data_IF_205325458095
#
_entry.id   IF_205325458095
#
_cell.length_a   1.000
_cell.length_b   1.000
_cell.length_c   1.000
_cell.angle_alpha   90.00
_cell.angle_beta   90.00
_cell.angle_gamma   90.00
#
_symmetry.space_group_name_H-M   'P 1'
#
loop_
_entity.id
_entity.type
_entity.pdbx_description
1 polymer ?
#
# COMPACT_ATOMS: atom_id res chain seq x y z
N UNK A 1 -8.58 -8.76 25.68
CA UNK A 1 -6.93 -9.71 25.39
C UNK A 1 -7.29 -11.36 25.29
N UNK A 2 -8.93 -11.35 25.77
CA UNK A 2 -9.54 -13.30 26.23
C UNK A 2 -9.15 -13.68 24.76
N UNK A 3 -8.88 -15.03 24.33
CA UNK A 3 -8.87 -15.79 23.31
C UNK A 3 -7.94 -15.37 22.36
N UNK A 4 -7.15 -14.90 22.64
CA UNK A 4 -6.17 -14.57 21.41
C UNK A 4 -4.93 -16.31 21.43
N UNK A 5 -4.47 -16.60 20.23
CA UNK A 5 -3.95 -17.69 19.92
C UNK A 5 -2.15 -17.33 19.30
N UNK A 6 -1.56 -17.37 20.18
CA UNK A 6 -0.07 -17.17 19.80
C UNK A 6 0.54 -18.99 20.05
N UNK A 7 1.34 -18.84 19.34
CA UNK A 7 2.87 -19.42 18.82
C UNK A 7 3.87 -19.50 19.79
N UNK A 8 4.26 -20.27 20.74
CA UNK A 8 5.34 -19.61 21.66
C UNK A 8 6.31 -20.99 20.74
N UNK A 9 7.46 -20.79 20.59
CA UNK A 9 8.62 -21.38 20.40
C UNK A 9 10.02 -21.58 20.64
N UNK A 10 10.15 -22.38 21.51
CA UNK A 10 11.33 -22.28 22.87
C UNK A 10 11.82 -23.67 22.76
N UNK A 11 12.61 -23.60 22.52
CA UNK A 11 13.51 -25.43 22.85
C UNK A 11 14.01 -25.91 24.51
N UNK A 12 14.29 -25.01 25.46
CA UNK A 12 14.19 -25.34 26.49
C UNK A 12 12.51 -25.43 27.03
N UNK A 13 12.65 -26.74 27.83
CA UNK A 13 10.88 -27.16 28.11
C UNK A 13 10.87 -26.55 29.66
N UNK A 14 11.41 -26.17 30.41
CA UNK A 14 11.18 -25.45 31.41
C UNK A 14 10.64 -23.87 31.60
N UNK A 15 11.31 -23.55 30.58
CA UNK A 15 11.33 -22.31 29.71
C UNK A 15 9.46 -21.98 29.01
N UNK A 16 9.96 -22.68 28.10
CA UNK A 16 8.38 -23.17 27.72
C UNK A 16 7.16 -23.59 28.29
N UNK A 17 7.42 -24.17 29.53
CA UNK A 17 6.50 -24.67 30.39
C UNK A 17 5.93 -23.14 30.97
N UNK A 18 6.93 -22.35 31.75
CA UNK A 18 6.68 -21.42 32.35
C UNK A 18 5.85 -20.05 31.37
N UNK A 19 6.53 -20.05 30.46
CA UNK A 19 5.83 -19.13 29.52
C UNK A 19 4.37 -19.27 29.00
N UNK A 20 4.52 -20.39 28.79
CA UNK A 20 3.22 -21.13 28.45
C UNK A 20 2.10 -21.16 29.37
N UNK A 21 2.08 -21.39 30.70
CA UNK A 21 1.60 -21.15 31.84
C UNK A 21 1.40 -19.95 31.95
N UNK A 22 2.31 -18.84 32.07
CA UNK A 22 1.86 -17.58 32.52
C UNK A 22 1.04 -16.67 31.41
N UNK A 23 1.30 -16.75 30.15
CA UNK A 23 0.36 -16.39 28.89
C UNK A 23 -1.00 -17.33 29.28
N UNK A 24 -1.31 -18.60 29.71
CA UNK A 24 -2.53 -19.07 30.14
C UNK A 24 -2.96 -18.57 30.97
N UNK A 25 -2.39 -18.06 32.37
CA UNK A 25 -3.29 -17.35 33.49
C UNK A 25 -4.08 -16.01 32.87
N UNK A 26 -3.31 -15.21 31.96
CA UNK A 26 -3.83 -14.25 31.19
C UNK A 26 -4.37 -14.35 30.06
N UNK A 27 -5.45 -15.69 30.07
CA UNK A 27 -6.40 -15.96 29.05
C UNK A 27 -6.15 -15.78 27.69
N UNK A 28 -5.15 -16.22 26.89
CA UNK A 28 -4.68 -16.24 26.10
C UNK A 28 -4.38 -17.95 25.88
N UNK A 29 -4.96 -18.54 24.41
CA UNK A 29 -4.62 -19.39 23.72
C UNK A 29 -3.12 -19.67 23.26
N UNK A 30 -2.57 -20.78 24.08
CA UNK A 30 -0.85 -20.67 24.05
C UNK A 30 -0.59 -22.54 23.30
N UNK A 31 -0.17 -22.50 21.68
CA UNK A 31 0.47 -23.75 20.89
C UNK A 31 1.80 -23.40 21.23
N UNK A 32 2.64 -24.37 22.43
CA UNK A 32 4.11 -24.55 22.07
C UNK A 32 4.68 -25.26 21.52
N UNK A 33 5.73 -25.22 20.43
CA UNK A 33 6.83 -25.51 19.73
C UNK A 33 7.78 -25.51 20.12
N UNK A 34 8.75 -26.79 19.81
CA UNK A 34 10.28 -26.67 20.13
C UNK A 34 11.75 -26.54 19.24
N UNK A 35 10.91 -26.48 18.36
CA UNK A 35 12.44 -25.93 16.49
C UNK A 35 11.39 -25.64 15.61
N UNK A 36 12.32 -24.77 15.04
CA UNK A 36 12.00 -23.98 14.03
C UNK A 36 11.23 -24.99 13.08
N UNK A 37 11.44 -26.31 12.85
CA UNK A 37 10.57 -27.54 11.95
C UNK A 37 9.17 -27.60 12.35
N UNK A 38 8.62 -27.63 13.64
CA UNK A 38 7.55 -27.27 14.25
C UNK A 38 6.72 -26.61 14.09
N UNK A 39 7.63 -25.24 14.04
CA UNK A 39 6.53 -24.11 14.24
C UNK A 39 6.51 -23.20 12.62
N UNK A 40 6.94 -24.22 11.67
CA UNK A 40 7.01 -23.27 10.38
C UNK A 40 5.78 -24.51 9.77
N UNK A 41 5.58 -25.62 10.21
CA UNK A 41 4.27 -26.31 9.91
C UNK A 41 2.71 -26.10 10.84
N UNK A 42 3.64 -25.66 11.82
CA UNK A 42 2.26 -24.99 12.83
C UNK A 42 1.55 -23.55 12.00
N UNK A 43 2.28 -22.86 11.19
CA UNK A 43 1.95 -21.10 10.84
C UNK A 43 1.35 -22.11 9.42
N UNK A 44 2.20 -22.60 8.76
CA UNK A 44 1.65 -23.37 7.42
C UNK A 44 -0.29 -24.07 7.48
N UNK A 45 -0.50 -24.02 8.86
CA UNK A 45 -1.83 -25.36 9.38
C UNK A 45 -2.85 -24.40 9.87
N UNK A 46 -2.50 -23.66 10.74
CA UNK A 46 -3.08 -22.90 11.70
C UNK A 46 -2.47 -21.11 12.07
N UNK A 47 -3.86 -20.03 11.85
CA UNK A 47 -3.30 -18.82 12.25
C UNK A 47 -3.38 -18.76 13.37
N UNK A 48 -2.14 -17.90 13.77
CA UNK A 48 -1.96 -17.27 15.47
C UNK A 48 -1.99 -15.76 15.07
N UNK A 49 -2.50 -15.44 16.46
CA UNK A 49 -2.47 -14.08 16.62
C UNK A 49 -1.25 -13.16 16.73
N UNK A 50 -0.12 -14.03 17.59
CA UNK A 50 1.25 -13.20 17.38
C UNK A 50 2.01 -15.09 17.72
N UNK A 51 3.32 -14.24 17.15
CA UNK A 51 4.27 -15.75 16.98
C UNK A 51 5.57 -14.95 18.15
N UNK A 52 5.71 -15.94 19.47
CA UNK A 52 6.97 -15.69 20.46
C UNK A 52 7.96 -16.90 20.43
N UNK A 53 9.43 -16.75 19.67
CA UNK A 53 10.15 -16.82 19.61
C UNK A 53 11.66 -16.63 20.28
N UNK A 54 12.36 -17.81 20.46
CA UNK A 54 13.76 -17.54 20.77
C UNK A 54 14.75 -17.55 19.41
N UNK A 55 15.17 -16.75 19.69
CA UNK A 55 16.08 -16.56 18.46
C UNK A 55 17.38 -17.78 18.06
N UNK A 56 17.46 -18.67 18.76
CA UNK A 56 18.85 -20.03 19.05
C UNK A 56 17.58 -20.98 19.40
N UNK A 57 17.42 -22.00 18.51
CA UNK A 57 16.49 -23.00 18.59
C UNK A 57 17.65 -24.10 18.33
N UNK A 58 17.43 -25.29 19.01
CA UNK A 58 18.07 -26.76 19.02
C UNK A 58 18.49 -26.69 17.44
N UNK A 59 17.09 -26.96 16.91
CA UNK A 59 17.28 -27.13 15.28
C UNK A 59 17.59 -26.00 13.92
N UNK A 60 17.83 -24.84 14.62
CA UNK A 60 18.52 -23.64 13.44
C UNK A 60 17.85 -22.26 14.49
N UNK A 61 17.98 -21.06 13.88
CA UNK A 61 17.72 -19.70 13.88
C UNK A 61 16.14 -19.92 14.06
N UNK A 62 15.95 -18.59 15.24
CA UNK A 62 14.35 -17.60 14.87
C UNK A 62 14.06 -17.35 13.94
N UNK A 63 14.95 -16.55 12.94
CA UNK A 63 15.29 -16.21 12.08
C UNK A 63 14.15 -16.49 11.05
N UNK A 64 14.22 -17.92 10.56
CA UNK A 64 13.84 -18.55 9.58
C UNK A 64 12.18 -18.94 10.16
N UNK A 65 11.47 -18.79 11.52
CA UNK A 65 10.32 -18.38 12.13
C UNK A 65 9.75 -17.15 11.55
N UNK A 66 10.55 -16.25 11.75
CA UNK A 66 9.80 -15.04 11.32
C UNK A 66 9.55 -15.12 9.81
N UNK A 67 10.50 -15.76 9.15
CA UNK A 67 10.61 -15.24 7.53
C UNK A 67 8.76 -16.82 6.71
N UNK A 68 8.95 -17.39 8.41
CA UNK A 68 7.93 -18.73 7.60
C UNK A 68 6.74 -17.94 7.90
N UNK A 69 6.34 -16.97 9.28
CA UNK A 69 5.28 -16.41 9.93
C UNK A 69 5.24 -14.92 8.71
N UNK A 70 6.17 -14.01 8.30
CA UNK A 70 5.84 -13.03 7.44
C UNK A 70 5.78 -13.83 5.81
N UNK A 71 6.07 -15.09 5.50
CA UNK A 71 5.58 -15.64 4.56
C UNK A 71 4.01 -15.98 4.33
N UNK A 72 3.82 -16.72 4.87
CA UNK A 72 2.72 -17.48 5.65
C UNK A 72 1.64 -16.40 6.13
N UNK A 73 1.78 -15.43 6.76
CA UNK A 73 1.01 -14.99 7.98
C UNK A 73 1.51 -13.31 7.63
N UNK A 74 1.78 -12.83 6.85
CA UNK A 74 2.01 -11.17 6.91
C UNK A 74 1.75 -10.52 8.13
N UNK A 75 0.88 -10.57 8.24
CA UNK A 75 0.20 -9.53 9.56
C UNK A 75 0.01 -10.16 11.03
N UNK A 76 0.54 -11.56 10.94
CA UNK A 76 0.87 -12.06 12.47
C UNK A 76 2.25 -11.18 13.29
N UNK A 77 2.48 -10.50 14.30
CA UNK A 77 3.51 -10.07 14.77
C UNK A 77 4.38 -11.27 15.21
N UNK A 78 5.88 -11.04 15.23
CA UNK A 78 6.70 -11.66 15.53
C UNK A 78 7.39 -10.83 16.65
N UNK A 79 7.54 -11.48 18.29
CA UNK A 79 7.93 -10.84 19.01
C UNK A 79 9.42 -12.36 19.58
N UNK A 80 10.96 -11.64 19.32
CA UNK A 80 12.06 -12.70 19.46
C UNK A 80 12.06 -12.23 20.69
N UNK A 81 12.81 -13.56 21.63
CA UNK A 81 13.34 -13.52 23.06
C UNK A 81 14.89 -13.81 22.30
N UNK A 82 15.54 -13.61 23.56
CA UNK A 82 17.00 -14.23 23.19
C UNK A 82 17.80 -14.12 24.54
N UNK A 83 18.39 -14.77 24.86
CA UNK A 83 19.57 -15.07 25.96
C UNK A 83 20.99 -13.97 25.69
N UNK A 84 20.81 -13.72 24.39
CA UNK A 84 22.39 -13.09 23.92
C UNK A 84 22.21 -11.81 22.88
N UNK A 85 21.60 -10.88 23.89
CA UNK A 85 21.08 -9.75 23.04
C UNK A 85 22.42 -8.52 22.99
N UNK A 86 22.66 -8.77 21.32
CA UNK A 86 23.47 -7.63 21.05
C UNK A 86 22.35 -6.95 20.23
N UNK A 87 23.26 -5.51 20.21
CA UNK A 87 22.58 -5.00 19.28
C UNK A 87 22.51 -5.37 17.59
N UNK A 88 23.44 -5.93 17.54
CA UNK A 88 23.46 -6.64 16.17
C UNK A 88 22.76 -7.44 15.77
N UNK A 89 22.21 -8.60 16.66
CA UNK A 89 21.09 -9.37 16.61
C UNK A 89 19.64 -9.20 16.69
N UNK A 90 19.46 -7.90 17.56
CA UNK A 90 17.87 -7.20 17.68
C UNK A 90 18.01 -6.32 16.08
N UNK A 91 19.15 -5.88 15.62
CA UNK A 91 18.69 -5.34 14.18
C UNK A 91 18.57 -6.32 12.79
N UNK A 92 19.00 -7.42 13.40
CA UNK A 92 19.14 -8.60 11.99
C UNK A 92 17.46 -9.10 12.30
N UNK A 93 16.92 -9.49 13.44
CA UNK A 93 15.48 -9.52 13.93
C UNK A 93 14.96 -8.43 13.61
N UNK A 94 14.89 -7.50 13.55
CA UNK A 94 13.99 -6.20 12.94
C UNK A 94 14.05 -6.31 11.78
N UNK A 95 15.03 -6.27 11.08
CA UNK A 95 15.00 -6.23 9.68
C UNK A 95 14.18 -7.67 8.74
N UNK A 96 14.68 -8.38 9.74
CA UNK A 96 13.71 -9.78 9.09
C UNK A 96 12.20 -9.59 9.27
N UNK A 97 12.28 -8.59 9.79
CA UNK A 97 10.25 -8.56 9.97
C UNK A 97 9.72 -8.96 11.16
N UNK A 98 10.75 -8.73 12.22
CA UNK A 98 10.06 -9.20 13.99
C UNK A 98 9.44 -7.51 14.09
N UNK A 99 8.58 -8.01 15.21
CA UNK A 99 8.20 -6.71 15.38
C UNK A 99 8.49 -6.35 16.96
N UNK A 100 8.73 -6.94 17.95
CA UNK A 100 9.72 -6.38 18.96
C UNK A 100 10.68 -7.63 19.18
N UNK A 101 11.31 -7.43 20.11
CA UNK A 101 12.53 -7.51 20.58
C UNK A 101 12.77 -7.54 21.95
N UNK A 102 12.77 -8.63 22.55
CA UNK A 102 13.32 -9.02 24.27
C UNK A 102 14.18 -9.70 24.49
N UNK A 103 15.23 -9.37 25.94
CA UNK A 103 15.88 -9.95 26.53
C UNK A 103 16.01 -10.85 27.65
N UNK A 104 16.38 -12.12 27.62
CA UNK A 104 16.68 -13.06 28.71
C UNK A 104 17.36 -12.35 29.63
N UNK A 105 16.70 -12.60 31.49
CA UNK A 105 15.63 -13.10 31.48
C UNK A 105 14.65 -12.03 31.09
N UNK A 106 12.98 -12.97 30.51
CA UNK A 106 12.09 -12.26 30.46
C UNK A 106 11.14 -11.92 31.09
N UNK A 107 10.75 -10.41 31.70
CA UNK A 107 10.08 -9.95 32.78
C UNK A 107 8.67 -10.47 32.49
N UNK A 108 7.44 -11.07 32.57
CA UNK A 108 5.99 -11.26 32.40
C UNK A 108 5.40 -9.86 32.02
N UNK A 109 5.68 -8.60 32.81
CA UNK A 109 4.92 -7.99 32.44
C UNK A 109 5.52 -6.91 30.83
N UNK A 110 6.92 -6.89 30.40
CA UNK A 110 7.85 -6.85 29.65
C UNK A 110 6.73 -7.52 27.99
N UNK A 111 6.65 -9.20 28.11
CA UNK A 111 6.40 -9.77 27.54
C UNK A 111 4.71 -9.20 26.92
N UNK A 112 3.83 -9.25 28.34
CA UNK A 112 2.45 -8.94 27.99
C UNK A 112 2.31 -7.61 27.37
N UNK A 113 3.18 -6.57 27.41
CA UNK A 113 2.90 -5.27 26.86
C UNK A 113 3.78 -5.47 25.50
N UNK A 114 4.59 -6.34 24.92
CA UNK A 114 4.93 -6.16 23.90
C UNK A 114 4.01 -7.21 22.95
N UNK A 115 3.41 -7.99 23.49
CA UNK A 115 2.18 -9.06 22.99
C UNK A 115 0.66 -7.96 22.86
N UNK A 116 0.52 -7.40 23.70
CA UNK A 116 -0.56 -6.22 23.44
C UNK A 116 0.04 -5.14 22.14
N UNK A 117 0.65 -4.91 22.06
CA UNK A 117 1.23 -4.09 21.06
C UNK A 117 1.39 -4.95 19.65
N UNK A 118 1.80 -5.94 19.57
CA UNK A 118 1.38 -6.64 18.54
C UNK A 118 0.15 -6.78 18.36
N UNK A 119 -1.16 -7.52 19.16
CA UNK A 119 -1.99 -7.59 18.36
C UNK A 119 -3.33 -6.08 18.49
N UNK A 120 -3.02 -5.23 19.49
CA UNK A 120 -3.30 -3.99 18.74
C UNK A 120 -2.93 -3.61 17.41
N UNK A 121 -2.24 -3.75 17.03
CA UNK A 121 -1.45 -3.30 15.23
C UNK A 121 -1.97 -4.23 14.51
N UNK A 122 -2.23 -5.46 14.99
CA UNK A 122 -3.03 -6.35 13.99
C UNK A 122 -4.32 -6.18 14.00
N UNK A 123 -4.98 -5.92 14.92
CA UNK A 123 -6.44 -5.65 14.99
C UNK A 123 -7.16 -4.45 14.31
N UNK A 124 -6.24 -3.54 14.24
CA UNK A 124 -6.11 -2.06 13.67
C UNK A 124 -5.89 -2.44 12.54
N UNK A 125 -4.89 -3.40 11.59
CA UNK A 125 -4.79 -3.55 10.39
C UNK A 125 -6.28 -4.36 9.85
N UNK A 126 -6.84 -4.82 10.54
CA UNK A 126 -7.94 -5.79 10.37
C UNK A 126 -9.31 -4.86 10.26
N UNK A 127 -9.32 -3.89 10.92
CA UNK A 127 -10.62 -2.95 10.71
C UNK A 127 -10.44 -2.05 9.80
N UNK A 128 -8.89 -1.57 9.55
CA UNK A 128 -8.96 -1.14 8.29
C UNK A 128 -9.52 -1.61 7.22
N UNK A 129 -9.07 -2.88 7.06
CA UNK A 129 -9.39 -3.54 5.94
C UNK A 129 -11.17 -3.74 5.59
N UNK A 130 -11.41 -4.04 6.95
CA UNK A 130 -12.67 -4.34 7.00
C UNK A 130 -13.50 -3.33 6.86
N UNK A 131 -13.25 -1.96 7.37
CA UNK A 131 -14.07 -0.51 6.44
C UNK A 131 -14.04 -0.55 5.28
N UNK A 132 -12.55 -0.61 4.48
CA UNK A 132 -12.49 -0.58 3.04
C UNK A 132 -13.74 -1.69 2.50
N UNK A 133 -13.60 -2.90 3.02
CA UNK A 133 -14.61 -3.46 2.72
C UNK A 133 -15.65 -2.86 2.97
N UNK A 134 -16.38 -3.16 3.73
CA UNK A 134 -17.96 -1.94 4.16
C UNK A 134 -17.86 -0.99 3.09
N UNK A 135 -16.76 0.00 2.81
CA UNK A 135 -17.05 1.22 2.07
C UNK A 135 -17.15 0.40 0.39
N UNK A 136 -16.54 -0.39 0.12
CA UNK A 136 -16.13 -1.30 -0.61
C UNK A 136 -17.80 -1.84 -1.80
N UNK A 137 -18.50 -2.66 -0.40
CA UNK A 137 -19.39 -3.28 -0.32
C UNK A 137 -20.61 -2.33 -0.81
N UNK A 138 -20.84 -1.13 -0.12
CA UNK A 138 -21.12 0.04 -1.08
C UNK A 138 -21.17 0.46 -2.23
N UNK A 139 -19.51 0.41 -2.96
CA UNK A 139 -19.15 1.09 -3.58
C UNK A 139 -19.03 -0.02 -4.91
N UNK A 140 -19.50 -1.15 -4.92
CA UNK A 140 -18.97 -1.90 -6.60
C UNK A 140 -18.77 -0.69 -7.61
N UNK A 141 -19.54 -1.31 -9.10
CA UNK A 141 -19.89 -0.06 -9.61
C UNK A 141 -20.73 1.05 -8.87
N UNK A 142 -20.73 1.26 -7.71
CA UNK A 142 -21.52 1.91 -6.55
C UNK A 142 -21.23 3.28 -6.55
N UNK A 143 -22.02 4.26 -7.55
CA UNK A 143 -21.52 5.72 -7.70
C UNK A 143 -21.70 5.56 -8.63
N UNK A 144 -21.44 4.91 -9.85
CA UNK A 144 -21.63 5.19 -11.15
C UNK A 144 -22.79 4.69 -11.89
N UNK A 145 -23.84 5.39 -12.46
CA UNK A 145 -25.28 5.11 -12.85
C UNK A 145 -25.00 4.76 -14.06
N UNK A 146 -25.22 3.14 -14.25
CA UNK A 146 -25.06 2.89 -15.57
C UNK A 146 -26.46 2.28 -16.38
N UNK A 147 -27.31 3.03 -16.26
CA UNK A 147 -28.06 2.56 -17.29
C UNK A 147 -28.14 2.74 -19.02
N UNK A 148 -27.43 3.70 -19.59
CA UNK A 148 -27.07 4.30 -20.70
C UNK A 148 -26.53 2.59 -21.12
N UNK A 149 -26.69 2.47 -22.29
CA UNK A 149 -25.04 1.93 -23.35
C UNK A 149 -24.21 2.46 -23.67
N UNK A 150 -24.01 3.50 -23.47
CA UNK A 150 -22.26 4.42 -23.59
C UNK A 150 -21.85 3.69 -21.87
N UNK A 151 -22.44 3.83 -21.24
CA UNK A 151 -21.46 4.01 -19.59
C UNK A 151 -21.63 2.24 -19.44
N UNK A 152 -22.26 1.19 -19.55
CA UNK A 152 -22.14 -0.17 -19.75
C UNK A 152 -20.96 -0.30 -20.35
N UNK A 153 -20.78 0.08 -22.06
CA UNK A 153 -19.84 -0.36 -22.67
C UNK A 153 -18.45 0.08 -21.67
N UNK A 154 -18.47 2.01 -21.12
CA UNK A 154 -17.19 2.14 -20.33
C UNK A 154 -17.12 1.48 -19.25
N UNK A 155 -18.00 0.78 -18.43
CA UNK A 155 -17.74 -0.05 -17.35
C UNK A 155 -16.82 -1.92 -17.87
N UNK A 156 -17.24 -2.27 -18.95
CA UNK A 156 -16.74 -3.15 -19.71
C UNK A 156 -15.47 -3.27 -20.00
N UNK A 157 -14.94 -1.67 -20.43
CA UNK A 157 -13.74 -1.67 -20.70
C UNK A 157 -13.10 -1.23 -19.37
N UNK A 158 -13.51 -0.57 -18.39
CA UNK A 158 -13.15 -0.76 -16.67
C UNK A 158 -12.92 -1.83 -16.01
N UNK A 159 -13.61 -3.04 -16.47
CA UNK A 159 -13.56 -4.44 -16.02
C UNK A 159 -12.10 -4.65 -16.39
N UNK A 160 -11.80 -4.79 -18.69
CA UNK A 160 -10.74 -5.48 -18.92
C UNK A 160 -9.16 -4.72 -18.44
N UNK A 161 -9.59 -3.70 -18.37
CA UNK A 161 -8.16 -2.76 -18.06
C UNK A 161 -8.07 -2.71 -16.22
N UNK A 162 -8.63 -2.88 -15.53
CA UNK A 162 -8.65 -3.02 -14.36
C UNK A 162 -7.77 -3.74 -13.68
N UNK A 163 -7.46 -5.34 -14.35
CA UNK A 163 -6.53 -6.04 -13.84
C UNK A 163 -4.79 -5.74 -14.60
N UNK A 164 -4.86 -5.16 -15.23
CA UNK A 164 -3.37 -4.95 -15.67
C UNK A 164 -2.86 -3.37 -15.16
N UNK A 165 -1.55 -3.61 -15.37
CA UNK A 165 -0.46 -2.58 -14.58
C UNK A 165 -0.83 -1.24 -15.49
N UNK A 166 -1.71 -1.42 -16.86
CA UNK A 166 -1.33 -0.45 -17.89
C UNK A 166 -1.76 1.38 -17.51
N UNK A 167 -1.51 2.03 -18.27
CA UNK A 167 -1.77 3.46 -17.80
C UNK A 167 -3.35 3.86 -18.57
N UNK A 168 -3.65 4.19 -18.05
CA UNK A 168 -5.12 4.70 -18.34
C UNK A 168 -5.22 6.25 -19.01
N UNK A 169 -6.28 6.75 -20.37
CA UNK A 169 -5.93 8.07 -20.41
C UNK A 169 -7.81 8.69 -19.99
N UNK A 170 -8.62 8.85 -18.91
CA UNK A 170 -9.79 9.08 -18.95
C UNK A 170 -10.23 10.21 -19.81
N UNK A 171 -10.85 10.69 -21.39
CA UNK A 171 -11.31 11.70 -21.41
C UNK A 171 -12.96 12.10 -21.40
N UNK A 172 -13.25 13.18 -21.39
CA UNK A 172 -14.38 13.75 -21.58
C UNK A 172 -14.57 15.23 -20.43
N UNK A 173 -15.63 15.32 -20.90
CA UNK A 173 -16.09 17.16 -20.06
C UNK A 173 -15.94 17.10 -18.70
N UNK A 174 -16.15 18.03 -18.43
CA UNK A 174 -16.24 18.65 -16.76
C UNK A 174 -17.31 18.09 -16.31
N UNK A 175 -16.91 17.54 -15.11
CA UNK A 175 -18.40 16.50 -14.56
C UNK A 175 -18.71 15.43 -14.96
N UNK A 176 -18.28 14.64 -16.01
CA UNK A 176 -18.73 13.72 -16.55
C UNK A 176 -18.42 12.12 -15.63
N UNK A 177 -17.81 12.45 -14.61
CA UNK A 177 -17.36 11.50 -13.73
C UNK A 177 -16.03 10.90 -13.82
N UNK A 178 -15.00 11.29 -14.83
CA UNK A 178 -13.89 11.30 -14.56
C UNK A 178 -13.08 10.23 -13.54
N UNK A 179 -12.98 10.93 -12.32
CA UNK A 179 -12.26 10.47 -10.91
C UNK A 179 -13.16 9.16 -10.00
N UNK A 180 -14.83 9.15 -10.61
CA UNK A 180 -15.37 7.76 -10.03
C UNK A 180 -15.30 6.40 -11.11
N UNK A 181 -14.78 6.91 -12.25
CA UNK A 181 -14.39 5.72 -13.50
C UNK A 181 -12.50 5.83 -13.04
N UNK A 182 -11.99 5.86 -12.48
CA UNK A 182 -10.67 6.35 -11.94
C UNK A 182 -10.44 5.38 -10.83
N UNK A 183 -11.74 5.95 -10.03
CA UNK A 183 -11.56 5.04 -8.72
C UNK A 183 -11.99 3.57 -8.81
N UNK A 184 -12.98 3.08 -10.21
CA UNK A 184 -13.72 2.06 -10.22
C UNK A 184 -12.26 1.29 -11.08
N UNK A 185 -11.20 1.65 -11.48
CA UNK A 185 -10.52 1.03 -12.31
C UNK A 185 -9.59 0.63 -10.85
N UNK A 186 -9.00 1.52 -9.72
CA UNK A 186 -8.42 0.72 -8.75
C UNK A 186 -9.03 -0.02 -7.97
N UNK A 187 -10.23 -0.06 -7.64
CA UNK A 187 -11.26 -0.64 -6.54
C UNK A 187 -11.21 -2.23 -7.28
N UNK A 188 -11.36 -2.39 -8.66
CA UNK A 188 -11.40 -3.51 -9.13
C UNK A 188 -9.96 -4.16 -9.46
N UNK A 189 -9.15 -3.84 -9.36
CA UNK A 189 -7.57 -3.52 -9.62
C UNK A 189 -6.98 -4.94 -8.43
N UNK A 190 -5.56 -5.43 -9.32
CA UNK A 190 -4.79 -5.96 -8.02
C UNK A 190 -4.19 -5.23 -7.09
N UNK A 191 -4.18 -4.08 -7.30
CA UNK A 191 -3.75 -2.80 -6.41
C UNK A 191 -4.41 -2.45 -5.20
N UNK A 192 -5.93 -2.86 -5.80
CA UNK A 192 -7.10 -2.50 -5.03
C UNK A 192 -6.91 -2.08 -3.34
N UNK A 193 -5.93 -3.38 -2.55
CA UNK A 193 -5.62 -2.94 -1.09
C UNK A 193 -4.55 -1.49 -1.01
N UNK A 194 -4.25 -1.43 -2.02
CA UNK A 194 -3.04 -0.02 -2.20
C UNK A 194 -3.78 1.29 -2.02
N UNK A 195 -2.95 2.21 -1.79
CA UNK A 195 -3.49 3.74 -1.98
C UNK A 195 -4.06 4.25 -3.14
N UNK A 196 -5.32 4.99 -3.15
CA UNK A 196 -5.62 5.94 -4.35
C UNK A 196 -5.29 7.18 -3.90
N UNK A 197 -4.60 7.36 -4.47
CA UNK A 197 -3.57 9.14 -4.39
C UNK A 197 -4.43 10.01 -5.55
N UNK A 198 -5.22 10.99 -5.71
CA UNK A 198 -5.81 11.58 -6.01
C UNK A 198 -4.95 13.16 -6.33
N UNK A 199 -4.77 13.54 -7.31
CA UNK A 199 -4.55 15.47 -7.63
C UNK A 199 -4.80 15.92 -8.59
N UNK A 200 -5.37 17.24 -8.60
CA UNK A 200 -5.69 17.94 -9.96
C UNK A 200 -4.93 19.32 -10.26
N UNK A 201 -4.09 18.34 -11.31
CA UNK A 201 -2.79 19.04 -12.34
C UNK A 201 -3.04 20.66 -12.17
N UNK A 202 -4.49 21.05 -12.18
CA UNK A 202 -4.67 22.62 -12.76
C UNK A 202 -5.61 23.62 -11.45
N UNK A 203 -5.21 22.72 -10.13
CA UNK A 203 -5.55 23.24 -8.58
C UNK A 203 -4.42 24.47 -8.08
N UNK A 204 -3.37 23.97 -8.52
CA UNK A 204 -1.98 24.44 -7.59
C UNK A 204 -1.23 24.92 -8.67
N UNK A 205 -0.47 25.91 -8.47
CA UNK A 205 0.81 26.80 -9.13
C UNK A 205 1.96 25.43 -9.35
N UNK A 206 2.56 25.81 -10.51
CA UNK A 206 3.44 24.57 -11.21
C UNK A 206 4.15 24.37 -10.26
N UNK A 207 5.09 25.22 -9.31
CA UNK A 207 5.84 24.56 -8.48
C UNK A 207 5.55 24.08 -7.15
N UNK A 208 4.24 24.10 -6.39
CA UNK A 208 3.87 23.68 -5.59
C UNK A 208 3.24 22.35 -6.20
N UNK A 209 2.65 22.04 -7.28
CA UNK A 209 2.20 20.73 -7.59
C UNK A 209 3.44 19.75 -8.33
N UNK A 210 4.50 20.53 -8.70
CA UNK A 210 6.22 19.62 -8.82
C UNK A 210 6.23 19.02 -7.39
N UNK A 211 6.40 20.23 -6.34
CA UNK A 211 6.98 19.53 -4.60
C UNK A 211 5.67 18.22 -4.43
N UNK A 212 4.69 18.67 -5.07
CA UNK A 212 3.66 17.74 -4.24
C UNK A 212 3.75 16.45 -5.08
N UNK A 213 3.89 16.55 -6.19
CA UNK A 213 4.18 14.82 -7.06
C UNK A 213 5.36 14.35 -6.46
N UNK A 214 6.26 15.12 -6.62
CA UNK A 214 7.82 14.90 -7.12
C UNK A 214 8.50 14.21 -5.12
N UNK A 215 7.92 15.56 -3.87
CA UNK A 215 8.58 15.42 -2.79
C UNK A 215 9.43 16.56 -3.19
N UNK A 216 10.01 17.26 -2.16
CA UNK A 216 11.18 17.93 -1.84
C UNK A 216 12.32 17.56 -0.59
N UNK A 217 13.18 18.04 -0.78
CA UNK A 217 14.44 18.42 0.49
C UNK A 217 14.50 19.53 1.03
N UNK A 218 14.37 19.45 2.54
CA UNK A 218 14.89 20.68 3.27
C UNK A 218 15.98 22.22 2.57
N UNK A 219 15.51 23.03 2.09
CA UNK A 219 16.05 24.10 1.58
C UNK A 219 15.78 24.28 0.26
N UNK A 220 15.33 23.01 -0.50
CA UNK A 220 15.28 23.36 -2.17
C UNK A 220 14.38 24.87 -2.71
N UNK A 221 13.49 24.73 -1.78
CA UNK A 221 12.96 26.09 -2.23
C UNK A 221 12.57 27.45 -0.85
N UNK A 222 12.28 28.64 -0.76
CA UNK A 222 11.40 29.44 -0.14
C UNK A 222 10.27 28.51 1.02
N UNK A 223 10.57 28.45 2.07
CA UNK A 223 9.26 27.33 2.87
C UNK A 223 9.56 25.97 2.93
N UNK A 224 10.58 25.45 1.95
CA UNK A 224 10.93 24.30 2.54
C UNK A 224 11.91 24.00 3.90
N UNK A 225 11.22 23.72 4.64
CA UNK A 225 11.40 23.66 5.78
C UNK A 225 12.03 22.04 6.60
N UNK A 226 11.27 21.46 5.62
CA UNK A 226 11.83 19.68 6.02
C UNK A 226 11.38 18.99 5.00
N UNK A 227 12.06 18.04 4.93
CA UNK A 227 12.09 16.67 3.71
C UNK A 227 10.16 16.43 3.45
N UNK A 228 10.04 16.36 2.20
CA UNK A 228 8.50 16.02 2.11
C UNK A 228 8.73 14.88 1.08
N UNK A 229 7.76 13.67 1.21
CA UNK A 229 7.51 12.63 0.12
C UNK A 229 6.68 13.53 -0.39
N UNK A 230 6.94 12.93 -2.05
CA UNK A 230 5.95 12.84 -3.14
C UNK A 230 4.76 11.78 -3.38
N UNK A 231 3.75 12.55 -3.60
CA UNK A 231 2.60 11.70 -4.01
C UNK A 231 2.95 10.17 -5.03
N UNK A 232 3.67 10.09 -5.83
CA UNK A 232 4.19 8.96 -6.59
C UNK A 232 4.92 7.97 -5.56
N UNK A 233 5.47 8.55 -4.51
CA UNK A 233 5.87 7.69 -3.11
C UNK A 233 5.01 7.06 -2.30
N UNK A 234 4.00 7.73 -1.89
CA UNK A 234 2.34 7.37 -1.51
C UNK A 234 1.77 6.77 -1.98
N UNK A 235 1.27 6.68 -3.49
CA UNK A 235 0.90 6.17 -3.95
C UNK A 235 1.68 4.92 -4.57
N UNK A 236 2.98 4.26 -4.05
CA UNK A 236 3.48 3.55 -4.28
C UNK A 236 3.10 1.85 -3.67
N UNK A 237 2.83 0.86 -4.81
CA UNK A 237 1.72 0.00 -4.98
C UNK A 237 0.66 -0.05 -4.86
N UNK A 238 -0.09 1.09 -5.07
CA UNK A 238 -1.42 2.14 -5.41
C UNK A 238 -1.35 2.04 -6.55
N UNK A 239 -2.45 3.36 -6.55
CA UNK A 239 -2.84 4.03 -7.92
C UNK A 239 -2.56 5.64 -7.71
N UNK A 240 -2.03 6.53 -8.83
CA UNK A 240 -1.60 7.77 -8.57
C UNK A 240 -2.85 8.43 -9.54
N UNK A 241 -3.90 9.00 -9.55
CA UNK A 241 -4.77 9.82 -10.30
C UNK A 241 -4.25 10.89 -10.75
N UNK A 242 -3.93 11.57 -11.93
CA UNK A 242 -3.74 12.67 -12.41
C UNK A 242 -5.26 13.39 -13.04
N UNK A 243 -5.87 14.12 -12.41
CA UNK A 243 -6.56 14.86 -13.03
C UNK A 243 -6.43 16.06 -13.48
N UNK A 244 -6.93 16.60 -14.68
CA UNK A 244 -6.82 18.07 -15.59
C UNK A 244 -4.95 17.89 -16.16
N UNK A 245 -4.51 16.74 -16.81
CA UNK A 245 -3.26 16.32 -16.69
C UNK A 245 -2.98 17.18 -18.04
N UNK A 246 -3.58 17.75 -19.00
CA UNK A 246 -3.02 19.51 -20.03
C UNK A 246 -3.08 20.24 -19.50
N UNK A 247 -3.02 20.67 -17.76
CA UNK A 247 -3.02 21.68 -17.59
C UNK A 247 -1.30 21.46 -16.89
N UNK A 248 -0.64 20.61 -17.52
CA UNK A 248 0.81 20.42 -16.80
C UNK A 248 1.72 21.39 -17.53
N UNK A 249 2.67 21.91 -17.12
CA UNK A 249 3.97 22.49 -17.71
C UNK A 249 4.74 21.36 -18.71
N UNK A 250 5.58 21.92 -19.70
CA UNK A 250 6.50 20.98 -20.38
C UNK A 250 7.50 20.73 -19.64
N UNK A 251 7.94 21.79 -18.42
CA UNK A 251 9.27 21.00 -17.24
C UNK A 251 8.50 19.79 -16.43
N UNK A 252 6.98 20.04 -16.19
CA UNK A 252 6.54 18.89 -15.53
C UNK A 252 6.22 17.74 -16.15
N UNK A 253 5.79 17.94 -17.21
CA UNK A 253 5.47 16.98 -18.27
C UNK A 253 7.04 16.01 -18.45
N UNK A 254 7.85 16.44 -18.69
CA UNK A 254 9.11 15.74 -18.44
C UNK A 254 9.67 14.79 -17.17
N UNK A 255 9.44 15.20 -16.04
CA UNK A 255 9.30 14.76 -15.15
C UNK A 255 8.53 13.22 -14.74
N UNK A 256 7.11 13.46 -15.40
CA UNK A 256 6.43 12.29 -15.35
C UNK A 256 6.33 11.64 -16.36
N UNK A 257 7.58 12.15 -17.56
CA UNK A 257 7.57 11.15 -18.77
C UNK A 257 8.83 9.85 -18.01
N UNK A 258 9.97 10.36 -17.37
CA UNK A 258 10.74 9.66 -16.53
C UNK A 258 9.89 9.02 -15.88
N UNK A 259 9.50 9.42 -14.73
CA UNK A 259 8.45 8.38 -13.70
C UNK A 259 7.29 7.57 -14.17
N UNK A 260 7.00 7.46 -15.46
CA UNK A 260 6.19 6.60 -15.95
C UNK A 260 6.84 5.44 -16.51
N UNK A 261 8.31 5.92 -17.58
CA UNK A 261 9.61 5.42 -18.20
C UNK A 261 10.12 4.15 -17.57
N UNK A 262 10.32 5.30 -16.38
CA UNK A 262 11.57 4.60 -15.83
C UNK A 262 11.65 3.95 -14.11
N UNK A 263 9.85 4.46 -13.86
CA UNK A 263 10.06 3.85 -12.44
C UNK A 263 10.56 4.43 -11.53
N UNK A 264 11.24 5.66 -11.74
CA UNK A 264 11.73 6.38 -10.79
C UNK A 264 11.45 8.26 -10.59
N UNK A 265 11.71 8.72 -9.84
CA UNK A 265 11.31 9.83 -9.31
C UNK A 265 12.89 10.81 -8.70
N UNK A 266 12.52 11.94 -9.22
CA UNK A 266 14.18 12.73 -8.01
C UNK A 266 13.17 14.00 -7.56
N UNK A 267 13.15 13.89 -6.43
CA UNK A 267 12.68 14.92 -5.13
C UNK A 267 13.40 16.38 -5.96
N UNK A 268 12.19 17.56 -5.61
CA UNK A 268 12.51 18.95 -5.83
C UNK A 268 14.15 19.03 -4.94
N UNK A 269 14.93 19.27 -5.26
CA UNK A 269 16.52 20.09 -4.76
C UNK A 269 17.02 18.79 -4.61
N UNK A 270 17.11 17.37 -4.99
CA UNK A 270 17.34 16.31 -4.60
C UNK A 270 17.70 15.31 -6.12
N UNK A 271 19.22 14.90 -6.16
CA UNK A 271 19.74 14.06 -8.02
C UNK A 271 19.55 12.66 -7.81
N UNK A 272 19.22 12.15 -6.14
CA UNK A 272 19.04 10.35 -6.12
C UNK A 272 17.92 10.38 -6.72
N UNK A 273 17.90 9.16 -7.44
CA UNK A 273 16.65 8.25 -8.33
C UNK A 273 15.89 7.94 -6.55
N UNK A 274 14.40 7.68 -6.75
CA UNK A 274 13.92 7.16 -5.72
C UNK A 274 13.00 6.15 -6.53
N UNK A 275 12.79 5.06 -6.27
CA UNK A 275 11.83 3.82 -7.27
C UNK A 275 10.60 3.77 -7.10
N UNK A 276 9.63 4.43 -7.33
CA UNK A 276 8.00 4.64 -7.18
C UNK A 276 7.09 3.07 -7.88
N UNK A 277 6.52 2.55 -7.55
CA UNK A 277 5.78 1.48 -8.14
C UNK A 277 4.20 1.89 -8.06
N UNK A 278 3.67 3.41 -8.67
CA UNK A 278 2.79 4.00 -8.49
C UNK A 278 1.66 3.37 -10.25
N UNK A 279 0.74 2.69 -9.90
CA UNK A 279 -0.52 2.46 -11.35
C UNK A 279 -0.20 4.02 -11.47
N UNK A 280 -0.59 4.70 -12.51
CA UNK A 280 -1.38 5.81 -13.38
C UNK A 280 -2.62 5.92 -14.15
N UNK A 281 -3.20 6.11 -13.43
CA UNK A 281 -5.06 6.91 -14.41
C UNK A 281 -4.51 8.59 -14.47
N UNK A 282 -4.78 8.65 -15.91
CA UNK A 282 -4.26 10.53 -15.71
C UNK A 282 -6.08 10.83 -16.49
N UNK A 283 -6.39 12.05 -16.17
CA UNK A 283 -7.85 12.74 -16.48
C UNK A 283 -7.51 13.55 -17.37
N UNK A 284 -8.36 13.89 -18.98
CA UNK A 284 -8.42 15.72 -18.92
C UNK A 284 -9.80 15.85 -19.80
N UNK A 285 -10.33 16.75 -19.57
CA UNK A 285 -11.44 17.51 -20.08
C UNK A 285 -10.78 18.27 -21.35
N UNK A 286 -9.70 18.21 -21.74
CA UNK A 286 -9.08 18.79 -23.06
C UNK A 286 -8.51 17.77 -24.48
N UNK A 287 -9.16 18.13 -25.26
CA UNK A 287 -8.36 17.50 -26.30
C UNK A 287 -6.60 17.50 -26.34
N UNK A 288 -6.49 16.63 -25.51
CA UNK A 288 -4.65 16.45 -25.54
C UNK A 288 -4.03 16.17 -27.23
N UNK A 289 -4.62 15.36 -27.78
CA UNK A 289 -4.14 15.42 -29.17
C UNK A 289 -4.16 16.83 -30.07
N UNK A 290 -4.94 17.53 -29.53
CA UNK A 290 -4.81 19.13 -30.20
C UNK A 290 -3.82 19.68 -29.75
N UNK A 291 -3.66 19.79 -28.25
CA UNK A 291 -2.48 20.01 -27.33
C UNK A 291 -0.71 20.12 -28.27
N UNK A 292 -0.44 18.36 -28.23
CA UNK A 292 0.26 17.96 -28.60
C UNK A 292 0.62 18.65 -29.98
N UNK A 293 -0.29 18.82 -31.36
CA UNK A 293 -0.22 19.44 -32.35
C UNK A 293 0.05 20.97 -32.25
N UNK A 294 -0.48 21.61 -31.15
CA UNK A 294 -0.10 22.89 -30.84
C UNK A 294 1.14 23.43 -29.61
N UNK A 295 1.77 21.99 -29.96
CA UNK A 295 2.97 22.35 -29.17
C UNK A 295 3.23 22.11 -27.66
N UNK A 296 1.76 22.35 -26.92
CA UNK A 296 1.27 22.52 -25.48
C UNK A 296 1.83 21.48 -24.57
N UNK A 297 1.37 19.94 -25.47
CA UNK A 297 1.80 18.58 -24.49
C UNK A 297 2.76 17.64 -25.29
N UNK A 298 3.55 17.44 -24.90
CA UNK A 298 4.94 16.53 -25.37
C UNK A 298 4.16 15.19 -26.15
N UNK A 299 4.74 15.27 -27.17
CA UNK A 299 3.51 13.77 -27.98
C UNK A 299 3.91 12.04 -27.69
N UNK A 300 5.68 12.38 -26.88
CA UNK A 300 6.17 11.11 -25.87
C UNK A 300 5.35 10.67 -24.76
N UNK A 301 4.82 11.87 -23.92
CA UNK A 301 4.10 11.37 -22.36
C UNK A 301 3.08 11.30 -23.18
N UNK A 302 2.31 11.51 -23.92
CA UNK A 302 0.79 11.56 -24.39
C UNK A 302 0.95 9.59 -25.15
N UNK A 303 1.77 9.44 -25.66
CA UNK A 303 1.49 7.58 -25.90
C UNK A 303 2.03 6.87 -24.55
N UNK A 304 2.68 7.25 -23.33
CA UNK A 304 2.79 7.15 -22.73
C UNK A 304 1.38 7.08 -21.87
N UNK A 305 0.66 8.08 -21.72
CA UNK A 305 -0.69 8.28 -21.03
C UNK A 305 -1.27 7.21 -21.65
N UNK A 306 -1.60 7.34 -23.30
CA UNK A 306 -2.60 6.77 -23.79
C UNK A 306 -2.34 5.60 -24.25
N UNK A 307 -2.40 4.51 -23.33
CA UNK A 307 -2.24 3.05 -23.51
C UNK A 307 -3.38 2.63 -23.88
N UNK A 308 -4.18 2.54 -22.81
CA UNK A 308 -5.65 2.28 -22.91
C UNK A 308 -6.54 3.73 -22.54
N UNK A 309 -7.18 4.22 -24.16
CA UNK A 309 -8.17 5.30 -23.52
C UNK A 309 -9.59 4.78 -23.31
N UNK A 310 -10.38 5.74 -22.49
CA UNK A 310 -11.53 5.78 -22.01
C UNK A 310 -12.04 7.00 -22.33
N UNK A 311 -12.98 7.07 -22.82
CA UNK A 311 -13.72 8.66 -23.46
C UNK A 311 -15.25 8.46 -22.45
N UNK A 312 -15.64 9.32 -21.90
CA UNK A 312 -16.79 9.62 -20.95
C UNK A 312 -18.00 10.86 -22.04
N UNK A 313 -18.57 10.18 -22.54
CA UNK A 313 -19.80 11.04 -22.65
C UNK A 313 -20.67 11.60 -21.62
N UNK A 314 -20.91 13.10 -22.21
CA UNK A 314 -21.68 14.26 -21.03
C UNK A 314 -22.96 13.60 -20.93
N UNK A 315 -23.83 13.55 -20.19
CA UNK A 315 -24.95 13.39 -19.18
C UNK A 315 -26.00 13.63 -20.06
N UNK A 316 -25.91 14.82 -20.86
CA UNK A 316 -26.80 15.32 -21.90
C UNK A 316 -26.64 14.58 -23.34
N UNK A 317 -26.19 13.59 -23.29
CA UNK A 317 -25.80 12.27 -24.40
C UNK A 317 -26.42 10.86 -23.83
N UNK A 318 -26.55 10.98 -22.77
CA UNK A 318 -27.11 9.88 -21.75
C UNK A 318 -27.85 9.93 -21.23
N UNK A 319 -29.28 10.29 -21.62
CA UNK A 319 -30.85 10.74 -20.67
C UNK A 319 -30.90 9.66 -19.91
N UNK A 320 -30.52 8.12 -20.19
CA UNK A 320 -31.29 7.06 -19.41
C UNK A 320 -30.24 7.14 -17.76
N UNK A 321 -29.09 7.84 -18.15
CA UNK A 321 -28.46 7.56 -16.27
C UNK A 321 -29.04 9.15 -15.91
N UNK A 322 -30.11 10.07 -16.13
CA UNK A 322 -30.42 10.70 -15.39
C UNK A 322 -31.66 10.39 -14.25
N UNK A 323 -31.33 9.92 -13.48
CA UNK A 323 -32.95 9.43 -12.88
C UNK A 323 -32.98 10.15 -11.43
#
# INVERSE_FOLDING_TARGET
MSDKHILLVEDDAAQSAMLSMELKRRGLRVDSEKSVAGAVKRLEKQIFDAVVTDLRLGDGDGLKVIAAAKASQPETGVIVITGHGTIDTAVAAMKAGAFDYLTKPVEPEELQLALRKVIEHRDLLGEVRRLRAEVREQSGFSGIVSASAEMRKVLQLVSKVAVTDATVLVTGESGTGKELVARAIHDNSPRRDGSFVAINCGALPEGLLESELFGHVKGSFTGADRNKRGLFEEASGGTLFLDEISETTPGLQVKLLRALQEGEIRRVGDNHPVKVSARVVAASNRDIKRFVTEGKFREDLYYRLNVFPIELTPLRERPDDIM
#
